data_IF_168777524694
#
_entry.id   IF_168777524694
#
_cell.length_a   1.000
_cell.length_b   1.000
_cell.length_c   1.000
_cell.angle_alpha   90.00
_cell.angle_beta   90.00
_cell.angle_gamma   90.00
#
_symmetry.space_group_name_H-M   'P 1'
#
loop_
_entity.id
_entity.type
_entity.pdbx_description
1 polymer ?
#
# COMPACT_ATOMS: atom_id res chain seq x y z
N UNK A 1 -37.42 -21.42 -25.82
CA UNK A 1 -36.85 -22.47 -24.63
C UNK A 1 -35.14 -21.84 -24.81
N UNK A 2 -34.40 -22.14 -25.92
CA UNK A 2 -33.07 -21.49 -26.23
C UNK A 2 -32.66 -19.99 -25.70
N UNK A 3 -33.57 -19.08 -26.57
CA UNK A 3 -33.64 -17.80 -26.13
C UNK A 3 -33.20 -17.32 -24.64
N UNK A 4 -34.34 -18.04 -23.83
CA UNK A 4 -34.53 -17.50 -22.35
C UNK A 4 -33.30 -18.59 -21.63
N UNK A 5 -32.92 -19.49 -22.25
CA UNK A 5 -31.80 -20.12 -21.37
C UNK A 5 -30.25 -19.08 -21.60
N UNK A 6 -29.95 -18.59 -23.59
CA UNK A 6 -28.99 -17.64 -23.18
C UNK A 6 -29.35 -16.41 -22.63
N UNK A 7 -30.58 -15.80 -22.56
CA UNK A 7 -30.72 -14.37 -21.53
C UNK A 7 -30.27 -14.90 -20.28
N UNK A 8 -30.54 -15.95 -19.57
CA UNK A 8 -30.03 -16.12 -18.30
C UNK A 8 -28.38 -16.67 -18.06
N UNK A 9 -27.85 -16.99 -19.44
CA UNK A 9 -26.34 -16.86 -19.60
C UNK A 9 -25.96 -15.61 -18.99
N UNK A 10 -26.14 -14.85 -19.81
CA UNK A 10 -25.91 -13.71 -20.30
C UNK A 10 -25.44 -12.85 -18.82
N UNK A 11 -27.43 -12.75 -18.46
CA UNK A 11 -27.19 -12.03 -17.24
C UNK A 11 -26.49 -12.51 -15.74
N UNK A 12 -26.60 -13.95 -16.25
CA UNK A 12 -25.44 -14.70 -15.03
C UNK A 12 -23.91 -13.83 -14.96
N UNK A 13 -23.53 -14.18 -16.24
CA UNK A 13 -22.04 -13.67 -16.49
C UNK A 13 -21.81 -12.15 -16.33
N UNK A 14 -23.25 -11.12 -16.53
CA UNK A 14 -23.17 -9.58 -16.60
C UNK A 14 -23.07 -9.63 -14.39
N UNK A 15 -23.61 -9.95 -14.05
CA UNK A 15 -23.91 -10.25 -12.78
C UNK A 15 -22.54 -10.99 -12.11
N UNK A 16 -21.87 -11.78 -12.49
CA UNK A 16 -20.45 -12.24 -12.00
C UNK A 16 -19.48 -11.06 -12.19
N UNK A 17 -19.29 -10.53 -13.57
CA UNK A 17 -18.08 -9.33 -13.98
C UNK A 17 -18.33 -8.12 -13.20
N UNK A 18 -19.64 -7.98 -12.48
CA UNK A 18 -20.41 -6.99 -11.51
C UNK A 18 -19.38 -6.92 -10.65
N UNK A 19 -20.24 -7.82 -9.94
CA UNK A 19 -18.96 -8.33 -8.48
C UNK A 19 -17.87 -8.38 -8.20
N UNK A 20 -16.83 -8.99 -9.70
CA UNK A 20 -15.40 -9.16 -9.34
C UNK A 20 -14.80 -7.53 -9.77
N UNK A 21 -15.92 -6.74 -10.46
CA UNK A 21 -15.07 -5.81 -10.74
C UNK A 21 -15.08 -5.04 -9.55
N UNK A 22 -16.48 -4.60 -8.73
CA UNK A 22 -16.67 -4.33 -7.47
C UNK A 22 -15.32 -4.79 -6.60
N UNK A 23 -15.05 -6.15 -6.46
CA UNK A 23 -13.48 -6.20 -5.84
C UNK A 23 -12.87 -6.00 -5.84
N UNK A 24 -12.41 -6.15 -7.13
CA UNK A 24 -11.30 -5.43 -7.79
C UNK A 24 -10.88 -4.08 -7.62
N UNK A 25 -11.83 -3.29 -7.81
CA UNK A 25 -11.90 -1.86 -7.08
C UNK A 25 -11.77 -1.93 -5.66
N UNK A 26 -12.56 -2.88 -4.94
CA UNK A 26 -12.32 -2.07 -3.60
C UNK A 26 -10.90 -2.99 -3.46
N UNK A 27 -10.15 -3.66 -3.72
CA UNK A 27 -8.51 -4.11 -3.67
C UNK A 27 -7.76 -3.10 -3.91
N UNK A 28 -7.87 -2.25 -5.19
CA UNK A 28 -7.21 -1.01 -5.57
C UNK A 28 -7.30 -0.18 -4.38
N UNK A 29 -8.57 0.86 -4.20
CA UNK A 29 -8.36 1.17 -3.53
C UNK A 29 -7.71 1.32 -1.80
N UNK A 30 -8.21 0.11 -1.28
CA UNK A 30 -7.20 -0.41 -0.28
C UNK A 30 -6.04 -0.58 -0.34
N UNK A 31 -5.20 -0.84 -1.76
CA UNK A 31 -3.42 -0.54 -2.09
C UNK A 31 -3.31 1.09 -1.87
N UNK A 32 -4.31 1.41 -2.78
CA UNK A 32 -3.88 3.09 -2.94
C UNK A 32 -3.78 3.83 -1.39
N UNK A 33 -4.66 2.88 -0.69
CA UNK A 33 -4.68 3.84 0.44
C UNK A 33 -3.20 3.63 1.56
N UNK A 34 -3.44 1.96 1.53
CA UNK A 34 -2.03 1.45 2.67
C UNK A 34 -1.38 2.38 1.98
N UNK A 35 -0.82 2.43 0.98
CA UNK A 35 0.56 2.84 -0.06
C UNK A 35 0.46 4.25 0.55
N UNK A 36 -0.01 5.35 0.25
CA UNK A 36 -0.23 6.51 1.16
C UNK A 36 0.26 6.73 2.16
N UNK A 37 -0.30 5.93 3.14
CA UNK A 37 -0.30 6.20 4.29
C UNK A 37 1.22 5.63 4.40
N UNK A 38 1.69 4.25 3.77
CA UNK A 38 3.28 4.30 4.48
C UNK A 38 3.86 5.00 3.87
N UNK A 39 3.64 5.88 3.00
CA UNK A 39 4.43 6.97 2.08
C UNK A 39 4.35 8.23 3.32
N UNK A 40 3.49 8.65 3.46
CA UNK A 40 3.57 9.81 4.36
C UNK A 40 3.91 9.90 5.85
N UNK A 41 3.65 8.30 6.23
CA UNK A 41 4.26 8.26 7.56
C UNK A 41 5.90 8.24 7.28
N UNK A 42 6.39 7.69 6.76
CA UNK A 42 8.16 7.19 6.38
C UNK A 42 8.45 8.94 5.97
N UNK A 43 8.02 9.66 5.33
CA UNK A 43 8.00 10.96 5.38
C UNK A 43 8.17 11.96 6.39
N UNK A 44 6.85 11.54 7.13
CA UNK A 44 7.05 12.08 8.22
C UNK A 44 7.97 11.47 9.69
N UNK A 45 8.24 10.33 9.50
CA UNK A 45 9.01 10.29 10.25
C UNK A 45 11.12 10.90 10.22
N UNK A 46 11.09 10.37 9.11
CA UNK A 46 12.18 10.67 8.44
C UNK A 46 12.02 12.18 8.04
N UNK A 47 11.54 13.02 7.89
CA UNK A 47 11.49 14.61 8.20
C UNK A 47 12.35 14.70 9.76
N UNK A 48 11.55 13.99 10.37
CA UNK A 48 12.15 14.59 12.11
C UNK A 48 13.68 13.52 12.54
N UNK A 49 13.82 12.95 12.00
CA UNK A 49 15.01 11.88 12.18
C UNK A 49 16.07 12.72 11.38
N UNK A 50 17.68 12.61 12.03
CA UNK A 50 18.66 12.76 11.41
C UNK A 50 19.45 12.07 10.39
N UNK A 51 19.68 12.09 9.47
CA UNK A 51 19.96 11.12 8.22
C UNK A 51 20.54 10.15 8.32
N UNK A 52 21.74 10.06 9.61
CA UNK A 52 22.67 8.66 9.54
C UNK A 52 22.15 7.67 10.65
N UNK A 53 20.93 7.92 11.42
CA UNK A 53 20.60 7.90 12.47
C UNK A 53 18.94 7.18 12.69
N UNK A 54 18.51 7.12 11.33
CA UNK A 54 16.97 6.09 10.55
C UNK A 54 17.24 5.01 11.41
N UNK A 55 16.79 4.67 12.45
CA UNK A 55 16.06 3.19 12.69
C UNK A 55 15.26 2.61 12.36
N UNK A 56 15.62 1.66 11.23
CA UNK A 56 14.74 0.65 10.33
C UNK A 56 13.28 0.06 11.53
N UNK A 57 13.66 -0.21 12.52
CA UNK A 57 12.71 -1.12 13.30
C UNK A 57 11.47 -0.35 14.51
N UNK A 58 12.28 0.87 14.70
CA UNK A 58 11.07 1.64 15.24
C UNK A 58 10.83 2.48 14.02
N UNK A 59 11.05 2.44 12.63
CA UNK A 59 10.26 3.35 11.69
C UNK A 59 9.34 1.99 11.27
N UNK A 60 9.30 1.00 11.32
CA UNK A 60 8.26 -0.38 10.89
C UNK A 60 7.99 -0.03 11.96
N UNK A 61 7.82 -0.13 13.36
CA UNK A 61 6.73 0.35 14.47
C UNK A 61 5.54 1.23 14.39
N UNK A 62 6.58 2.74 13.65
CA UNK A 62 5.67 3.92 13.65
C UNK A 62 4.53 3.49 12.09
N UNK A 63 5.04 2.55 11.39
CA UNK A 63 4.18 2.14 10.09
C UNK A 63 3.10 1.41 10.38
N UNK A 64 3.36 0.64 11.28
CA UNK A 64 2.52 -0.56 11.70
C UNK A 64 0.98 0.58 12.83
N UNK A 65 1.81 1.00 13.52
CA UNK A 65 0.97 1.81 14.14
C UNK A 65 -0.22 3.02 13.38
N UNK A 66 0.50 3.26 12.26
CA UNK A 66 -0.17 4.52 11.74
C UNK A 66 -1.63 3.54 10.75
N UNK A 67 -1.07 2.16 10.55
CA UNK A 67 -1.84 1.59 9.78
C UNK A 67 -2.93 1.15 10.65
N UNK A 68 -2.61 0.58 12.32
CA UNK A 68 -3.52 0.04 12.87
C UNK A 68 -4.68 1.22 13.55
N UNK A 69 -4.13 2.74 13.59
CA UNK A 69 -4.85 3.66 13.86
C UNK A 69 -5.89 3.85 12.73
N UNK A 70 -5.96 3.85 11.03
CA UNK A 70 -6.68 4.04 10.56
C UNK A 70 -7.28 2.72 10.05
N UNK A 71 -7.54 1.43 10.84
CA UNK A 71 -7.58 0.02 10.72
C UNK A 71 -7.82 -0.58 9.32
N UNK A 72 -6.31 0.00 8.66
CA UNK A 72 -5.81 -0.62 6.97
C UNK A 72 -4.95 -1.69 7.76
N UNK A 73 -4.21 -2.02 8.97
CA UNK A 73 -2.88 -3.21 9.17
C UNK A 73 -4.00 -4.43 9.11
N UNK A 74 -5.02 -4.92 8.89
CA UNK A 74 -5.82 -6.30 8.49
C UNK A 74 -5.75 -6.15 6.89
N UNK A 75 -4.90 -5.62 6.45
CA UNK A 75 -4.69 -6.22 4.74
C UNK A 75 -3.55 -5.73 4.03
N UNK A 76 -2.40 -5.50 5.43
CA UNK A 76 -0.84 -5.80 5.12
C UNK A 76 -0.56 -7.02 5.83
N UNK A 77 0.01 -8.24 4.71
CA UNK A 77 0.70 -9.22 5.59
C UNK A 77 1.93 -9.21 6.31
N UNK A 78 2.73 -8.22 5.68
CA UNK A 78 4.23 -7.69 6.62
C UNK A 78 4.25 -6.83 5.80
N UNK A 79 5.10 -5.51 6.35
CA UNK A 79 6.37 -4.30 6.26
C UNK A 79 7.86 -4.79 6.05
N UNK A 80 8.65 -5.04 5.08
CA UNK A 80 9.77 -5.05 5.32
C UNK A 80 10.37 -3.68 5.04
N UNK A 81 11.50 -3.21 5.91
CA UNK A 81 12.38 -2.04 5.08
C UNK A 81 13.88 -2.55 5.52
N UNK A 82 14.58 -2.26 4.81
CA UNK A 82 16.06 -2.51 4.44
C UNK A 82 16.41 -1.29 4.12
N UNK A 83 17.65 -0.89 4.03
CA UNK A 83 18.78 0.14 3.54
C UNK A 83 18.72 -0.56 2.10
N UNK A 84 18.74 0.16 0.96
CA UNK A 84 19.41 -0.06 -0.10
C UNK A 84 20.65 0.55 -0.62
N UNK A 85 20.84 1.92 0.16
CA UNK A 85 22.27 2.43 -0.40
C UNK A 85 22.07 3.41 1.35
N UNK A 86 23.39 3.75 1.41
CA UNK A 86 23.68 4.64 2.33
C UNK A 86 22.51 6.24 2.44
N UNK A 87 22.11 6.28 1.50
CA UNK A 87 21.18 7.39 1.60
C UNK A 87 19.83 7.23 1.24
N UNK A 88 19.42 5.70 0.65
CA UNK A 88 18.24 5.23 0.12
C UNK A 88 17.64 4.01 1.37
N UNK A 89 16.13 4.31 1.34
CA UNK A 89 15.95 3.51 2.27
C UNK A 89 14.70 2.43 1.14
N UNK A 90 14.50 1.36 1.06
CA UNK A 90 13.52 0.53 0.20
C UNK A 90 12.39 0.11 1.54
N UNK A 91 11.40 0.27 1.30
CA UNK A 91 10.34 -0.28 1.95
C UNK A 91 9.72 -1.69 0.79
N UNK A 92 8.85 -2.45 1.51
CA UNK A 92 8.54 -3.70 0.88
C UNK A 92 6.83 -4.09 1.41
N UNK A 93 6.38 -3.93 1.41
CA UNK A 93 4.98 -4.23 1.69
C UNK A 93 3.84 -5.32 1.13
N UNK A 94 3.60 -6.49 1.55
CA UNK A 94 2.38 -7.34 1.23
C UNK A 94 1.17 -7.19 1.53
N UNK A 95 0.08 -7.75 0.60
CA UNK A 95 -1.72 -7.24 0.69
C UNK A 95 -1.50 -8.59 0.69
N UNK A 96 -2.89 -9.01 1.71
CA UNK A 96 -3.49 -9.66 2.37
C UNK A 96 -4.92 -10.08 1.68
N UNK A 97 -4.60 -10.34 0.41
CA UNK A 97 -6.21 -10.80 -0.23
C UNK A 97 -6.15 -11.86 -0.66
N UNK A 98 -7.62 -12.38 -0.97
CA UNK A 98 -7.74 -14.21 -0.75
C UNK A 98 -7.65 -14.78 -1.66
N UNK A 99 -7.26 -14.06 -3.25
CA UNK A 99 -6.75 -14.49 -4.48
C UNK A 99 -5.13 -14.48 -4.79
N UNK A 100 -4.69 -13.50 -4.15
CA UNK A 100 -3.85 -12.34 -4.91
C UNK A 100 -3.30 -11.48 -3.27
N UNK A 101 -1.72 -12.00 -3.33
CA UNK A 101 -1.02 -11.45 -2.27
C UNK A 101 -0.13 -10.52 -2.88
N UNK A 102 -0.56 -9.19 -3.02
CA UNK A 102 0.40 -8.38 -4.26
C UNK A 102 1.91 -7.68 -3.48
N UNK A 103 2.74 -7.78 -3.77
CA UNK A 103 3.90 -7.29 -2.95
C UNK A 103 3.93 -6.06 -3.87
N UNK A 104 4.32 -5.00 -3.48
CA UNK A 104 4.92 -3.75 -3.56
C UNK A 104 6.35 -3.28 -2.98
N UNK A 105 7.09 -2.97 -4.12
CA UNK A 105 8.44 -2.40 -3.41
C UNK A 105 8.30 -0.82 -3.91
N UNK A 106 8.74 0.03 -3.16
CA UNK A 106 9.24 1.50 -3.24
C UNK A 106 10.67 1.95 -3.07
N UNK A 107 11.21 3.03 -3.01
CA UNK A 107 12.03 3.78 -3.08
C UNK A 107 12.49 4.94 -2.40
N UNK A 108 12.85 5.13 -1.42
CA UNK A 108 12.87 6.32 -0.86
C UNK A 108 14.54 7.32 -0.56
N UNK A 109 14.78 7.93 -1.48
CA UNK A 109 16.02 8.79 -1.22
C UNK A 109 16.01 9.81 0.27
N UNK A 110 17.32 9.33 0.90
CA UNK A 110 16.95 10.81 1.82
C UNK A 110 17.12 12.40 1.29
N UNK A 111 17.59 12.38 0.10
CA UNK A 111 17.57 13.23 -0.14
C UNK A 111 16.46 14.26 -0.90
N UNK A 112 15.65 13.39 -1.21
CA UNK A 112 14.51 13.67 -1.77
C UNK A 112 13.23 14.11 -0.58
N UNK A 113 13.34 13.54 0.40
CA UNK A 113 12.45 14.11 1.54
C UNK A 113 13.32 15.59 1.89
N UNK A 114 14.00 15.93 1.73
CA UNK A 114 14.50 17.62 1.57
C UNK A 114 13.82 18.55 0.84
N UNK A 115 14.08 17.97 -0.42
CA UNK A 115 13.38 18.67 -1.74
C UNK A 115 11.96 18.64 -1.51
N UNK A 116 11.01 17.95 -1.29
CA UNK A 116 9.65 18.10 -0.61
C UNK A 116 9.39 18.93 0.77
N UNK A 117 10.50 19.44 1.09
CA UNK A 117 10.16 19.96 2.57
C UNK A 117 10.20 21.63 1.93
N UNK A 118 11.48 21.66 1.00
CA UNK A 118 11.70 23.12 1.15
C UNK A 118 10.91 23.53 -0.23
N UNK A 119 9.06 22.41 -0.95
CA UNK A 119 8.64 23.29 -1.49
C UNK A 119 7.64 23.56 -0.81
N UNK A 120 7.50 22.82 0.28
CA UNK A 120 6.33 22.65 1.32
C UNK A 120 6.13 23.81 2.23
N UNK A 121 7.36 24.91 1.97
CA UNK A 121 7.48 26.17 3.08
C UNK A 121 7.40 27.49 2.05
#
# INVERSE_FOLDING_TARGET
MLENVLIAGIATFIVFISVETIKSFRQFLIFKRVRETILIAAFGYLKHTPKGFVDLSRLKTHLIEKLREIKLIRWVKDITITWESVDAIQFVFELKFEKLQPKYKFVIGLKDVDEVINRTQ
#
